data_IF_098584250808
#
_entry.id   IF_098584250808
#
_cell.length_a   1.000
_cell.length_b   1.000
_cell.length_c   1.000
_cell.angle_alpha   90.00
_cell.angle_beta   90.00
_cell.angle_gamma   90.00
#
_symmetry.space_group_name_H-M   'P 1'
#
loop_
_entity.id
_entity.type
_entity.pdbx_description
1 polymer ?
#
# COMPACT_ATOMS: atom_id res chain seq x y z
N UNK A 1 5.69 -22.36 -10.26
CA UNK A 1 4.79 -21.19 -10.95
C UNK A 1 6.38 -21.06 -11.72
N UNK A 2 6.33 -20.53 -13.19
CA UNK A 2 7.42 -19.74 -13.77
C UNK A 2 7.19 -18.13 -13.71
N UNK A 3 8.25 -17.41 -13.62
CA UNK A 3 9.04 -16.07 -13.09
C UNK A 3 7.85 -15.05 -14.47
N UNK A 4 7.11 -15.46 -15.22
CA UNK A 4 6.17 -14.78 -15.41
C UNK A 4 4.88 -14.67 -15.07
N UNK A 5 4.68 -16.01 -14.78
CA UNK A 5 3.32 -16.77 -13.98
C UNK A 5 3.50 -15.88 -12.61
N UNK A 6 4.55 -15.58 -11.56
CA UNK A 6 4.78 -14.94 -10.40
C UNK A 6 4.34 -13.50 -10.82
N UNK A 7 5.21 -13.11 -11.99
CA UNK A 7 4.93 -11.40 -12.30
C UNK A 7 3.87 -10.97 -12.80
N UNK A 8 2.84 -11.69 -13.20
CA UNK A 8 1.10 -11.65 -13.56
C UNK A 8 0.32 -11.55 -12.70
N UNK A 9 1.16 -12.49 -11.74
CA UNK A 9 -0.38 -12.82 -10.28
C UNK A 9 0.06 -11.73 -8.75
N UNK A 10 1.29 -11.24 -9.20
CA UNK A 10 1.46 -10.46 -7.81
C UNK A 10 1.87 -8.60 -8.57
N UNK A 11 2.37 -8.64 -9.64
CA UNK A 11 2.67 -7.07 -9.73
C UNK A 11 1.06 -6.63 -10.58
N UNK A 12 0.66 -5.57 -10.14
CA UNK A 12 -0.67 -5.04 -10.14
C UNK A 12 -0.08 -3.35 -10.60
N UNK A 13 -0.24 -2.49 -11.29
CA UNK A 13 0.07 -1.19 -11.02
C UNK A 13 -1.31 -0.82 -12.50
N UNK A 14 -1.54 1.07 -12.05
CA UNK A 14 -2.38 1.26 -12.81
C UNK A 14 -2.41 2.82 -12.50
N UNK A 15 -2.26 3.54 -13.62
CA UNK A 15 -2.29 5.16 -14.46
C UNK A 15 -3.37 5.72 -13.16
N UNK A 16 -2.61 6.83 -12.48
CA UNK A 16 -3.16 7.43 -11.35
C UNK A 16 -4.44 8.26 -11.58
N UNK A 17 -5.25 8.60 -11.25
CA UNK A 17 -6.22 9.29 -11.36
C UNK A 17 -7.19 9.81 -10.16
N UNK A 18 -7.53 11.31 -10.17
CA UNK A 18 -8.25 11.50 -9.40
C UNK A 18 -9.22 10.99 -8.37
N UNK A 19 -9.00 11.12 -6.79
CA UNK A 19 -9.47 9.82 -6.22
C UNK A 19 -9.36 10.75 -4.51
N UNK A 20 -10.40 10.27 -3.52
CA UNK A 20 -10.65 10.93 -2.54
C UNK A 20 -9.50 10.48 -1.77
N UNK A 21 -8.32 9.65 -1.71
CA UNK A 21 -7.36 9.80 -0.42
C UNK A 21 -6.29 8.97 -1.28
N UNK A 22 -5.09 9.02 -0.82
CA UNK A 22 -4.50 7.84 -1.24
C UNK A 22 -4.16 7.30 0.36
N UNK A 23 -3.84 5.49 0.33
CA UNK A 23 -3.64 4.71 1.43
C UNK A 23 -2.35 4.17 0.89
N UNK A 24 -1.61 4.94 2.07
CA UNK A 24 -0.06 3.99 2.05
C UNK A 24 0.56 3.72 3.60
N UNK A 25 0.72 1.90 2.95
CA UNK A 25 0.97 0.92 3.54
C UNK A 25 2.41 1.12 4.07
N UNK A 26 2.41 0.57 5.32
CA UNK A 26 4.02 0.56 5.76
C UNK A 26 5.10 -0.45 5.12
N UNK A 27 5.94 -0.10 5.78
CA UNK A 27 7.11 -1.39 5.48
C UNK A 27 8.05 -1.55 6.57
N UNK A 28 8.66 -3.11 6.60
CA UNK A 28 9.48 -3.04 7.50
C UNK A 28 11.06 -2.49 7.76
N UNK A 29 11.39 -2.06 6.50
CA UNK A 29 12.54 -1.41 6.29
C UNK A 29 12.53 -0.03 6.26
N UNK A 30 13.37 0.88 6.41
CA UNK A 30 13.40 2.50 5.98
C UNK A 30 13.51 2.67 4.52
N UNK A 31 14.24 1.81 3.64
CA UNK A 31 14.55 2.27 2.55
C UNK A 31 13.02 2.14 1.88
N UNK A 32 11.89 0.87 2.30
CA UNK A 32 11.18 1.24 0.95
C UNK A 32 9.82 1.80 1.95
N UNK A 33 9.95 2.10 3.35
CA UNK A 33 9.07 2.74 3.97
C UNK A 33 9.18 4.31 3.19
N UNK A 34 10.53 5.31 2.75
CA UNK A 34 10.43 6.21 2.37
C UNK A 34 9.91 6.05 0.89
N UNK A 35 10.46 5.09 0.19
CA UNK A 35 9.90 5.06 -1.23
C UNK A 35 7.95 5.05 -1.35
N UNK A 36 7.78 4.17 -0.32
CA UNK A 36 6.27 4.08 -0.13
C UNK A 36 6.00 5.43 0.02
N UNK A 37 6.21 6.48 1.42
CA UNK A 37 6.19 7.55 1.50
C UNK A 37 6.17 9.09 0.25
N UNK A 38 7.23 8.84 -0.67
CA UNK A 38 7.06 9.30 -1.17
C UNK A 38 6.65 9.52 -2.72
N UNK A 39 6.26 8.48 -2.36
CA UNK A 39 5.21 8.12 -3.78
C UNK A 39 3.84 8.68 -3.59
N UNK A 40 3.18 8.23 -2.25
CA UNK A 40 2.16 8.94 -1.67
C UNK A 40 2.12 10.48 -1.55
N UNK A 41 3.30 10.74 -1.05
CA UNK A 41 3.57 12.73 -1.50
C UNK A 41 3.28 13.31 -2.41
N UNK A 42 4.15 12.66 -3.93
CA UNK A 42 4.05 12.73 -5.09
C UNK A 42 2.21 12.85 -5.71
N UNK A 43 1.59 11.69 -5.41
CA UNK A 43 0.41 11.69 -5.73
C UNK A 43 -0.51 13.21 -5.33
N UNK A 44 -0.03 13.21 -3.84
CA UNK A 44 -0.72 14.38 -3.02
C UNK A 44 -0.25 16.02 -4.04
N UNK A 45 1.14 15.57 -4.19
CA UNK A 45 1.65 16.94 -4.74
C UNK A 45 0.99 17.21 -6.02
N UNK A 46 1.16 16.22 -6.55
CA UNK A 46 -0.01 16.24 -8.00
C UNK A 46 -1.17 16.83 -8.14
N UNK A 47 -2.29 16.54 -7.40
CA UNK A 47 -3.18 17.02 -6.59
C UNK A 47 -4.32 15.91 -7.81
N UNK A 48 -3.43 14.71 -7.49
CA UNK A 48 -4.74 13.43 -7.63
C UNK A 48 -5.03 12.88 -6.15
N UNK A 49 -5.14 13.40 -5.36
CA UNK A 49 -5.71 13.36 -3.86
C UNK A 49 -5.56 14.20 -2.98
N UNK A 50 -6.95 15.10 -2.37
CA UNK A 50 -7.04 16.06 -1.43
C UNK A 50 -6.17 15.67 0.16
N UNK A 51 -5.68 14.29 0.29
CA UNK A 51 -5.19 13.32 1.09
C UNK A 51 -4.68 12.66 1.45
N UNK A 52 -3.64 12.34 2.66
CA UNK A 52 -3.21 11.16 2.61
C UNK A 52 -3.90 10.09 3.80
N UNK A 53 -3.69 8.88 3.61
CA UNK A 53 -3.96 8.21 4.78
C UNK A 53 -2.56 6.74 4.86
N UNK A 54 -1.80 6.97 5.94
CA UNK A 54 -0.62 6.58 6.28
C UNK A 54 -0.76 5.31 7.70
N UNK A 55 -0.32 3.70 6.94
CA UNK A 55 -1.09 2.45 7.90
C UNK A 55 -0.11 1.87 8.18
N UNK A 56 0.27 1.55 9.70
CA UNK A 56 1.12 0.98 10.18
C UNK A 56 1.72 0.82 11.05
N UNK A 57 1.29 -0.27 12.25
CA UNK A 57 2.02 0.05 13.39
C UNK A 57 3.18 -1.14 13.85
N UNK A 58 3.68 -1.46 12.95
CA UNK A 58 5.36 -2.24 13.10
C UNK A 58 6.49 -1.48 13.53
N UNK A 59 6.98 -1.62 14.43
CA UNK A 59 8.42 -1.88 14.86
C UNK A 59 9.54 -2.62 14.94
N UNK A 60 9.04 -3.20 14.35
CA UNK A 60 10.39 -4.45 14.05
C UNK A 60 12.03 -3.73 13.73
N UNK A 61 11.84 -2.97 12.98
CA UNK A 61 13.27 -2.48 12.49
C UNK A 61 13.36 -0.88 13.40
N UNK A 62 12.00 -0.56 13.46
CA UNK A 62 12.18 1.18 13.92
C UNK A 62 11.68 1.46 15.24
N UNK A 63 11.97 2.37 15.38
CA UNK A 63 11.66 2.88 16.85
C UNK A 63 10.61 3.20 17.23
N UNK A 64 9.58 3.60 16.36
CA UNK A 64 8.76 4.15 16.29
C UNK A 64 7.60 3.45 15.11
N UNK A 65 6.33 3.36 15.42
CA UNK A 65 5.32 2.73 14.32
C UNK A 65 5.82 3.17 13.05
N UNK A 66 5.18 2.51 11.94
CA UNK A 66 5.74 2.52 10.44
C UNK A 66 5.42 3.96 10.15
N UNK A 67 3.59 3.87 10.29
CA UNK A 67 2.96 5.01 10.24
C UNK A 67 3.29 6.65 11.11
N UNK A 68 3.45 6.70 12.39
CA UNK A 68 3.98 7.87 12.83
C UNK A 68 5.01 7.92 12.04
N UNK A 69 6.31 7.25 11.64
CA UNK A 69 7.56 7.68 10.68
C UNK A 69 7.40 8.36 9.61
N UNK A 70 5.96 7.57 8.51
CA UNK A 70 5.92 7.99 7.25
C UNK A 70 4.77 9.48 7.36
N UNK A 71 4.24 9.72 8.43
CA UNK A 71 3.54 10.88 8.70
C UNK A 71 4.45 12.48 8.71
N UNK A 72 6.00 11.68 9.70
CA UNK A 72 7.20 12.84 9.90
C UNK A 72 7.41 13.25 8.86
N UNK A 73 7.85 12.30 7.32
CA UNK A 73 8.35 12.24 5.99
C UNK A 73 7.55 12.94 5.51
N UNK A 74 6.13 12.97 5.25
CA UNK A 74 5.20 13.36 4.56
C UNK A 74 4.99 15.24 5.05
N UNK A 75 4.89 15.49 6.55
CA UNK A 75 4.91 16.84 7.31
C UNK A 75 6.33 17.77 6.33
N UNK A 76 7.47 16.92 6.89
CA UNK A 76 8.85 17.43 6.17
C UNK A 76 8.97 17.79 4.88
N UNK A 77 8.05 17.69 4.15
CA UNK A 77 8.08 17.73 2.44
C UNK A 77 6.63 18.84 2.35
N UNK A 78 6.23 18.73 3.07
CA UNK A 78 5.47 20.02 3.42
C UNK A 78 3.83 19.56 3.28
N UNK A 79 3.92 18.08 3.57
CA UNK A 79 1.93 17.88 3.51
C UNK A 79 1.55 18.51 4.91
N UNK A 80 0.63 19.21 4.80
CA UNK A 80 -0.48 19.49 6.24
C UNK A 80 -1.16 18.10 6.84
N UNK A 81 -0.97 18.83 8.56
CA UNK A 81 -1.27 17.98 9.07
C UNK A 81 -2.71 17.39 9.14
N UNK A 82 -3.32 18.41 8.92
CA UNK A 82 -5.03 18.13 8.58
C UNK A 82 -5.02 17.29 7.49
N UNK A 83 -4.37 17.39 6.38
CA UNK A 83 -4.43 16.11 5.15
C UNK A 83 -4.25 14.89 5.73
N UNK A 84 -3.05 14.50 6.79
CA UNK A 84 -2.94 13.22 6.94
C UNK A 84 -3.41 12.80 8.14
N UNK A 85 -3.65 11.52 7.64
CA UNK A 85 -5.04 10.20 8.49
C UNK A 85 -3.56 9.37 9.31
N UNK A 86 -3.91 8.74 10.09
CA UNK A 86 -2.62 8.26 10.99
C UNK A 86 -2.67 7.18 11.60
N UNK A 87 -2.94 6.00 10.43
CA UNK A 87 -3.18 4.35 11.46
C UNK A 87 -1.90 3.99 11.90
N UNK A 88 -1.42 4.01 13.15
CA UNK A 88 -0.14 3.35 13.71
C UNK A 88 -0.45 2.31 14.91
N UNK A 89 -1.27 1.27 14.73
CA UNK A 89 -1.93 0.36 16.06
C UNK A 89 -1.42 -1.36 14.89
N UNK A 90 -1.73 -0.96 13.71
CA UNK A 90 -1.99 -2.19 13.01
C UNK A 90 -0.28 -2.84 12.50
N UNK A 91 -0.25 -4.57 12.64
CA UNK A 91 0.60 -5.00 12.25
C UNK A 91 0.78 -5.69 11.21
N UNK A 92 -0.17 -6.33 10.56
CA UNK A 92 -0.43 -6.78 9.35
C UNK A 92 -1.11 -6.41 8.25
N UNK A 93 -0.81 -7.06 6.68
CA UNK A 93 -1.35 -6.18 5.84
C UNK A 93 -3.16 -5.88 6.46
N UNK A 94 -3.74 -7.36 6.63
CA UNK A 94 -5.46 -7.07 7.10
C UNK A 94 -5.46 -6.03 7.90
N UNK A 95 -4.78 -6.21 9.21
CA UNK A 95 -4.82 -5.16 10.08
C UNK A 95 -5.11 -4.08 9.36
N UNK A 96 -3.58 -3.61 8.98
CA UNK A 96 -3.69 -1.86 7.86
C UNK A 96 -4.82 -1.68 7.25
N UNK A 97 -5.36 -2.66 6.00
CA UNK A 97 -6.85 -2.55 6.05
C UNK A 97 -7.89 -2.26 7.14
N UNK A 98 -8.04 -3.10 7.58
CA UNK A 98 -9.31 -2.58 8.85
C UNK A 98 -9.28 -2.13 9.42
N UNK A 99 -8.19 -1.16 10.25
CA UNK A 99 -7.98 -0.93 11.32
C UNK A 99 -7.99 0.40 10.64
N UNK A 100 -7.39 0.83 9.38
CA UNK A 100 -7.78 2.19 8.19
C UNK A 100 -9.12 2.02 8.28
N UNK A 101 -10.22 1.18 7.94
CA UNK A 101 -11.47 1.34 7.32
C UNK A 101 -11.95 2.44 8.78
N UNK A 102 -11.59 1.29 9.97
CA UNK A 102 -12.14 1.66 11.11
C UNK A 102 -11.92 3.06 11.49
N UNK A 103 -11.06 4.01 11.02
CA UNK A 103 -10.37 5.27 11.76
C UNK A 103 -11.45 6.50 10.58
N UNK A 104 -11.41 5.82 8.91
CA UNK A 104 -12.23 6.46 8.18
C UNK A 104 -13.23 6.62 8.67
N UNK A 105 -13.75 5.33 8.95
CA UNK A 105 -15.21 6.21 9.80
C UNK A 105 -15.50 6.43 10.81
N UNK A 106 -14.65 6.31 11.96
CA UNK A 106 -14.38 7.50 12.92
C UNK A 106 -13.60 8.68 12.86
N UNK A 107 -14.14 8.88 11.47
CA UNK A 107 -13.68 10.57 11.11
C UNK A 107 -15.06 10.97 10.08
N UNK A 108 -15.97 9.90 9.99
CA UNK A 108 -17.18 10.04 8.94
C UNK A 108 -16.46 10.61 7.86
N UNK A 109 -15.50 9.67 7.39
CA UNK A 109 -14.75 9.97 5.59
C UNK A 109 -15.53 8.60 4.83
N UNK A 110 -15.71 7.41 5.57
CA UNK A 110 -16.11 6.18 5.01
C UNK A 110 -16.74 6.27 3.84
N UNK A 111 -18.30 6.60 4.42
CA UNK A 111 -19.15 7.04 3.80
C UNK A 111 -18.99 7.41 1.96
N UNK A 112 -18.17 8.67 2.02
CA UNK A 112 -18.34 9.67 1.16
C UNK A 112 -17.06 8.83 0.13
N UNK A 113 -16.63 7.64 0.49
CA UNK A 113 -15.36 7.00 -0.26
C UNK A 113 -15.87 6.62 -1.36
N UNK A 114 -15.52 7.11 -2.79
CA UNK A 114 -15.45 6.56 -4.25
C UNK A 114 -14.61 5.68 -4.54
N UNK A 115 -13.31 6.71 -4.56
CA UNK A 115 -11.76 6.32 -5.18
C UNK A 115 -11.00 6.16 -4.30
N UNK A 116 -10.03 5.17 -4.04
CA UNK A 116 -8.71 5.34 -3.01
C UNK A 116 -7.54 4.88 -3.89
N UNK A 117 -6.75 5.37 -4.01
CA UNK A 117 -5.14 5.03 -4.45
C UNK A 117 -4.73 4.25 -3.62
N UNK A 118 -3.93 3.23 -3.87
CA UNK A 118 -2.81 2.33 -2.95
C UNK A 118 -1.83 2.22 -3.40
N UNK A 119 -1.35 3.01 -2.05
CA UNK A 119 0.60 3.25 -2.33
C UNK A 119 1.09 1.95 -1.61
N UNK A 120 1.96 1.03 -2.26
CA UNK A 120 2.37 0.23 -1.61
C UNK A 120 4.37 -0.72 -2.78
N UNK A 121 5.07 -1.64 -2.26
CA UNK A 121 6.01 -1.59 -3.03
C UNK A 121 5.23 -2.78 -3.82
N UNK A 122 5.52 -2.78 -5.23
CA UNK A 122 4.84 -3.50 -6.56
C UNK A 122 4.81 -4.64 -6.16
N UNK A 123 5.55 -5.35 -5.90
CA UNK A 123 5.54 -7.09 -5.65
C UNK A 123 4.25 -7.45 -4.47
N UNK A 124 3.88 -6.46 -3.87
CA UNK A 124 3.08 -6.44 -2.49
C UNK A 124 1.59 -6.37 -2.91
N UNK A 125 1.35 -5.45 -4.35
CA UNK A 125 0.30 -4.68 -4.68
C UNK A 125 -0.87 -5.56 -4.79
N UNK A 126 -0.68 -7.02 -5.38
CA UNK A 126 -1.71 -8.16 -5.41
C UNK A 126 -2.57 -8.21 -4.05
N UNK A 127 -1.45 -8.37 -3.19
CA UNK A 127 -2.18 -8.78 -1.66
C UNK A 127 -2.90 -7.95 -0.99
N UNK A 128 -2.41 -6.78 -1.18
CA UNK A 128 -2.79 -5.23 -0.79
C UNK A 128 -4.44 -5.15 -1.52
N UNK A 129 -3.74 -5.48 -2.57
CA UNK A 129 -5.72 -4.84 -3.90
C UNK A 129 -6.41 -5.94 -3.06
N UNK A 130 -6.47 -7.19 -2.94
CA UNK A 130 -7.64 -8.23 -2.71
C UNK A 130 -7.98 -7.70 -0.81
N UNK A 131 -7.12 -7.48 -0.01
CA UNK A 131 -7.32 -7.10 1.38
C UNK A 131 -8.02 -6.49 1.52
N UNK A 132 -8.09 -4.91 0.76
CA UNK A 132 -8.82 -3.91 1.05
C UNK A 132 -10.44 -4.33 0.07
N UNK A 133 -9.87 -5.02 -1.16
CA UNK A 133 -11.34 -5.49 -1.57
C UNK A 133 -12.19 -6.35 -0.50
N UNK A 134 -11.67 -7.11 0.10
CA UNK A 134 -12.31 -8.10 1.39
C UNK A 134 -12.96 -7.23 2.85
N UNK A 135 -11.86 -5.87 2.83
CA UNK A 135 -12.07 -5.36 4.28
C UNK A 135 -12.59 -3.80 4.30
N UNK A 136 -12.90 -3.73 3.20
CA UNK A 136 -13.99 -2.61 2.91
C UNK A 136 -15.28 -2.36 2.19
N UNK A 137 -16.28 -1.16 2.54
CA UNK A 137 -17.51 -1.31 1.90
C UNK A 137 -17.44 -1.50 0.26
N UNK A 138 -17.77 -2.61 -0.26
CA UNK A 138 -18.32 -2.66 -2.22
C UNK A 138 -18.70 -1.20 -2.42
N UNK A 139 -18.49 -1.14 -3.68
CA UNK A 139 -18.55 0.26 -4.28
C UNK A 139 -17.27 1.34 -4.60
N UNK A 140 -16.68 1.33 -3.57
CA UNK A 140 -15.52 1.77 -3.78
C UNK A 140 -14.45 1.03 -4.45
N UNK A 141 -13.74 1.90 -5.41
CA UNK A 141 -12.80 1.75 -6.38
C UNK A 141 -11.86 1.85 -5.56
N UNK A 142 -10.19 0.65 -6.19
CA UNK A 142 -9.32 0.80 -5.58
C UNK A 142 -8.48 0.80 -7.02
N UNK A 143 -7.07 1.97 -6.74
CA UNK A 143 -6.36 2.22 -8.46
C UNK A 143 -5.06 1.59 -7.63
N UNK A 144 -4.13 0.82 -8.28
CA UNK A 144 -2.82 0.73 -7.91
C UNK A 144 -1.68 1.05 -8.29
N UNK A 145 -1.45 2.35 -7.42
CA UNK A 145 -0.35 2.91 -7.69
C UNK A 145 1.16 2.76 -6.88
N UNK A 146 2.02 1.57 -6.95
CA UNK A 146 2.80 1.06 -6.43
C UNK A 146 4.05 2.04 -6.44
N UNK A 147 5.28 1.55 -5.61
CA UNK A 147 6.18 2.65 -5.88
C UNK A 147 7.23 2.03 -7.22
N UNK A 148 7.77 2.62 -8.01
CA UNK A 148 8.27 2.34 -9.29
C UNK A 148 10.27 2.52 -8.97
N UNK A 149 10.18 2.00 -7.74
CA UNK A 149 11.86 1.66 -6.68
C UNK A 149 12.18 0.42 -6.27
N UNK A 150 12.73 0.13 -6.28
CA UNK A 150 13.33 -1.16 -5.31
C UNK A 150 13.04 -2.27 -6.41
N UNK A 151 11.98 -3.23 -5.62
CA UNK A 151 11.88 -4.55 -6.43
C UNK A 151 10.96 -4.39 -7.69
N UNK A 152 10.25 -4.20 -8.38
CA UNK A 152 9.49 -3.85 -9.56
C UNK A 152 9.10 -4.97 -10.62
N UNK A 153 8.62 -4.54 -11.01
CA UNK A 153 8.09 -5.81 -12.45
C UNK A 153 9.50 -6.10 -13.13
N UNK A 154 10.64 -4.95 -13.69
CA UNK A 154 10.67 -5.08 -14.63
C UNK A 154 12.62 -5.72 -13.70
N UNK A 155 12.63 -5.31 -13.02
CA UNK A 155 13.88 -5.86 -12.18
C UNK A 155 14.30 -7.20 -11.47
N UNK A 156 13.05 -7.65 -10.57
CA UNK A 156 12.95 -8.64 -9.45
C UNK A 156 13.49 -9.88 -9.67
N UNK A 157 14.11 -10.54 -11.10
CA UNK A 157 14.72 -11.64 -11.09
C UNK A 157 15.97 -11.04 -11.38
N UNK A 158 16.34 -9.87 -11.68
CA UNK A 158 17.96 -9.20 -11.55
C UNK A 158 18.52 -9.59 -10.10
N UNK A 159 17.89 -9.47 -9.43
CA UNK A 159 18.43 -9.42 -7.83
C UNK A 159 18.17 -10.62 -6.69
N UNK A 160 19.15 -11.40 -6.26
CA UNK A 160 18.68 -12.64 -5.56
C UNK A 160 17.76 -11.91 -4.04
N UNK A 161 18.04 -10.90 -3.43
CA UNK A 161 17.50 -10.28 -2.05
C UNK A 161 15.40 -10.14 -3.21
N UNK A 162 15.23 -9.51 -4.35
CA UNK A 162 14.01 -9.15 -4.88
C UNK A 162 13.69 -10.87 -5.09
N UNK A 163 14.25 -11.30 -5.21
CA UNK A 163 13.74 -12.65 -6.13
C UNK A 163 13.27 -13.29 -4.97
N UNK A 164 14.08 -13.55 -3.95
CA UNK A 164 12.98 -13.90 -2.66
C UNK A 164 12.18 -13.49 -2.27
N UNK A 165 12.22 -12.54 -1.74
CA UNK A 165 10.91 -11.87 -1.33
C UNK A 165 9.97 -11.82 -2.18
N UNK A 166 10.00 -11.79 -3.19
CA UNK A 166 8.61 -12.25 -4.65
C UNK A 166 8.36 -13.72 -5.05
N UNK A 167 9.20 -14.46 -4.45
CA UNK A 167 9.00 -15.66 -4.85
C UNK A 167 8.09 -16.17 -3.33
N UNK A 168 8.43 -15.32 -1.96
CA UNK A 168 7.75 -15.80 -0.86
C UNK A 168 6.54 -15.24 -1.14
N UNK A 169 6.54 -14.23 -1.38
CA UNK A 169 4.91 -13.36 -1.41
C UNK A 169 4.65 -14.25 -2.89
N UNK A 170 4.66 -14.51 -3.69
CA UNK A 170 3.51 -15.50 -4.54
C UNK A 170 3.31 -16.66 -3.49
N UNK A 171 4.52 -17.59 -2.72
CA UNK A 171 3.58 -18.57 -1.62
C UNK A 171 2.44 -18.03 -1.17
N UNK A 172 2.70 -17.33 -0.42
CA UNK A 172 1.81 -16.39 0.80
C UNK A 172 0.39 -16.00 -0.08
N UNK A 173 0.45 -15.44 -0.82
CA UNK A 173 -0.96 -15.15 -1.72
C UNK A 173 -1.56 -16.54 -1.97
N UNK A 174 -1.03 -17.66 -2.61
CA UNK A 174 -1.33 -18.73 -2.80
C UNK A 174 -2.48 -19.61 -2.02
N UNK A 175 -1.33 -19.38 -0.80
CA UNK A 175 -1.56 -20.26 0.84
C UNK A 175 -3.03 -19.53 1.08
N UNK A 176 -3.01 -17.93 0.93
CA UNK A 176 -4.10 -17.43 1.74
C UNK A 176 -5.37 -16.84 1.13
N UNK A 177 -5.15 -16.56 -0.33
CA UNK A 177 -6.17 -16.76 -1.53
C UNK A 177 -6.49 -17.47 -2.45
N UNK A 178 -6.08 -18.50 -2.37
CA UNK A 178 -5.94 -19.96 -3.25
C UNK A 178 -6.41 -19.32 -4.90
N UNK A 179 -7.47 -20.26 -5.03
CA UNK A 179 -7.29 -20.14 -7.13
C UNK A 179 -8.17 -18.46 -7.14
N UNK A 180 -8.04 -17.54 -6.36
CA UNK A 180 -9.10 -16.56 -6.65
C UNK A 180 -8.46 -15.54 -7.05
N UNK A 181 -6.54 -15.54 -6.83
CA UNK A 181 -5.61 -14.70 -6.98
C UNK A 181 -5.64 -14.79 -8.77
N UNK A 182 -5.64 -16.38 -8.87
CA UNK A 182 -5.14 -16.55 -10.51
C UNK A 182 -6.37 -16.08 -11.63
N UNK A 183 -7.52 -15.28 -11.14
CA UNK A 183 -8.22 -15.11 -12.03
C UNK A 183 -8.60 -13.44 -12.75
N UNK A 184 -8.12 -13.30 -14.24
CA UNK A 184 -7.99 -11.92 -14.60
C UNK A 184 -9.18 -11.20 -14.38
#
# INVERSE_FOLDING_TARGET
>A
MTDDQITELLFVREEPVRADLAMVFGAANEADLARRTRQGVRLYREGYVPRLLVTGGGVLALTRPEAARMADLARQVGVPVADLLVEARSNTTFANARDSRDLLRERGLLEGLATVLLVSSEWLMRRVLLTVQATFPRGIRFVCCPTTEGCTRENWTASEACRREVIQESELLLAFHGPIAARP
#
